data_IF_316943975141
#
_entry.id   IF_316943975141
#
_cell.length_a   1.000
_cell.length_b   1.000
_cell.length_c   1.000
_cell.angle_alpha   90.00
_cell.angle_beta   90.00
_cell.angle_gamma   90.00
#
_symmetry.space_group_name_H-M   'P 1'
#
loop_
_entity.id
_entity.type
_entity.pdbx_description
1 polymer ?
#
# COMPACT_ATOMS: atom_id res chain seq x y z
N UNK A 1 4.94 41.39 -6.90
CA UNK A 1 3.94 40.21 -6.67
C UNK A 1 3.98 38.55 -6.81
N UNK A 2 4.59 38.23 -5.58
CA UNK A 2 5.25 36.37 -5.30
C UNK A 2 3.58 36.29 -5.65
N UNK A 3 3.50 34.92 -6.68
CA UNK A 3 2.26 34.37 -6.68
C UNK A 3 2.61 33.33 -5.32
N UNK A 4 1.99 33.10 -4.20
CA UNK A 4 1.72 32.35 -3.34
C UNK A 4 1.50 30.78 -4.32
N UNK A 5 1.84 30.19 -4.41
CA UNK A 5 1.07 29.07 -5.14
C UNK A 5 0.20 28.66 -3.29
N UNK A 6 -0.75 28.81 -4.32
CA UNK A 6 -1.79 28.54 -3.06
C UNK A 6 -1.80 26.64 -3.53
N UNK A 7 -0.85 26.68 -1.83
CA UNK A 7 -1.18 24.72 -1.75
C UNK A 7 -2.30 24.19 -2.07
N UNK A 8 -2.81 23.48 -3.20
CA UNK A 8 -4.03 23.30 -3.05
C UNK A 8 -4.15 22.40 -2.14
N UNK A 9 -4.84 22.98 -1.07
CA UNK A 9 -5.63 22.46 0.38
C UNK A 9 -6.47 20.95 -0.31
N UNK A 10 -6.04 19.92 -0.02
CA UNK A 10 -6.69 18.81 -0.17
C UNK A 10 -8.05 18.77 0.76
N UNK A 11 -8.58 19.06 -0.30
CA UNK A 11 -10.16 18.76 0.59
C UNK A 11 -10.66 17.76 0.28
N UNK A 12 -10.86 17.14 1.64
CA UNK A 12 -11.07 16.00 2.04
C UNK A 12 -12.78 15.80 2.86
N UNK A 13 -13.57 16.71 2.35
CA UNK A 13 -14.87 16.49 2.67
C UNK A 13 -15.27 15.17 3.05
N UNK A 14 -16.23 14.94 4.21
CA UNK A 14 -17.43 13.63 4.61
C UNK A 14 -18.29 13.20 3.78
N UNK A 15 -18.13 12.43 3.56
CA UNK A 15 -19.28 11.54 2.66
C UNK A 15 -20.37 10.83 3.07
N UNK A 16 -19.78 9.88 3.97
CA UNK A 16 -21.32 8.93 5.08
C UNK A 16 -19.98 8.05 5.96
N UNK A 17 -20.73 7.57 7.34
CA UNK A 17 -20.37 6.96 7.91
C UNK A 17 -20.78 5.17 8.02
N UNK A 18 -19.61 4.33 7.36
CA UNK A 18 -20.65 2.95 7.61
C UNK A 18 -19.96 2.10 8.41
N UNK A 19 -21.01 0.84 8.61
CA UNK A 19 -20.32 -0.18 9.67
C UNK A 19 -20.02 -1.37 8.61
N UNK A 20 -19.11 -2.27 8.71
CA UNK A 20 -18.47 -2.99 8.23
C UNK A 20 -17.73 -4.13 9.17
N UNK A 21 -18.23 -5.12 9.46
CA UNK A 21 -17.63 -5.80 10.17
C UNK A 21 -17.71 -6.07 11.85
N UNK A 22 -18.65 -4.96 12.54
CA UNK A 22 -18.42 -4.40 13.60
C UNK A 22 -18.00 -3.53 14.30
N UNK A 23 -17.12 -2.47 12.82
CA UNK A 23 -16.40 -1.58 13.07
C UNK A 23 -17.30 -0.35 12.38
N UNK A 24 -17.19 1.15 12.49
CA UNK A 24 -17.72 1.91 12.07
C UNK A 24 -16.44 2.58 11.37
N UNK A 25 -16.64 2.73 10.14
CA UNK A 25 -15.72 3.49 8.94
C UNK A 25 -16.15 4.99 8.66
N UNK A 26 -15.52 5.78 8.79
CA UNK A 26 -15.53 7.12 8.19
C UNK A 26 -15.42 7.48 6.51
N UNK A 27 -16.29 7.58 5.80
CA UNK A 27 -15.83 8.00 4.67
C UNK A 27 -15.77 9.06 3.97
N UNK A 28 -14.78 9.33 3.69
CA UNK A 28 -14.43 10.76 2.79
C UNK A 28 -13.84 10.86 1.77
N UNK A 29 -13.86 11.47 0.71
CA UNK A 29 -13.82 11.97 -0.81
C UNK A 29 -12.06 12.94 -0.50
N UNK A 30 -11.09 12.67 -0.75
CA UNK A 30 -9.78 12.86 -1.26
C UNK A 30 -10.12 13.50 -2.61
N UNK A 31 -10.19 15.08 -2.68
CA UNK A 31 -10.13 15.28 -4.03
C UNK A 31 -8.87 16.31 -4.55
N UNK A 32 -8.57 15.97 -5.57
CA UNK A 32 -7.14 16.68 -5.74
C UNK A 32 -7.16 16.96 -7.48
N UNK A 33 -6.23 17.86 -7.98
CA UNK A 33 -6.34 17.71 -9.57
C UNK A 33 -4.85 16.90 -9.85
N UNK A 34 -5.37 16.08 -11.01
CA UNK A 34 -4.30 15.75 -11.34
C UNK A 34 -3.33 16.47 -13.06
N UNK A 35 -3.44 17.57 -13.42
CA UNK A 35 -2.97 18.27 -14.41
C UNK A 35 -4.13 18.71 -15.36
N UNK A 36 -5.18 17.49 -15.36
CA UNK A 36 -6.00 17.64 -16.91
C UNK A 36 -7.71 17.53 -15.80
N UNK A 37 -7.81 17.15 -14.68
CA UNK A 37 -8.90 16.91 -14.40
C UNK A 37 -8.90 16.97 -12.79
N UNK A 38 -10.00 16.70 -12.51
CA UNK A 38 -10.16 16.81 -10.37
C UNK A 38 -10.39 15.43 -10.30
N UNK A 39 -9.97 14.18 -9.47
CA UNK A 39 -10.19 13.57 -9.05
C UNK A 39 -10.40 12.82 -7.88
N UNK A 40 -11.60 12.58 -7.30
CA UNK A 40 -11.65 12.49 -5.98
C UNK A 40 -11.60 10.18 -6.02
N UNK A 41 -10.79 10.14 -4.86
CA UNK A 41 -10.34 8.70 -4.26
C UNK A 41 -11.63 9.02 -2.92
N UNK A 42 -11.73 7.37 -2.90
CA UNK A 42 -12.40 7.89 -1.22
C UNK A 42 -11.59 6.85 -0.27
N UNK A 43 -11.47 7.21 0.90
CA UNK A 43 -10.88 7.74 2.20
C UNK A 43 -11.50 6.59 3.51
N UNK A 44 -10.82 5.68 3.76
CA UNK A 44 -12.08 4.88 5.03
C UNK A 44 -10.92 5.07 6.12
N UNK A 45 -11.51 5.50 7.33
CA UNK A 45 -10.91 5.71 8.55
C UNK A 45 -11.69 4.85 9.59
N UNK A 46 -11.08 3.50 10.43
CA UNK A 46 -11.83 2.95 11.26
C UNK A 46 -11.75 4.41 12.31
N UNK A 47 -12.70 4.49 13.24
CA UNK A 47 -13.28 5.50 14.08
C UNK A 47 -12.26 5.15 15.49
N UNK A 48 -12.32 3.83 15.39
CA UNK A 48 -11.81 3.32 16.57
C UNK A 48 -9.95 3.29 16.94
N UNK A 49 -9.42 3.87 15.39
CA UNK A 49 -7.72 3.81 15.18
C UNK A 49 -7.32 5.05 14.76
N UNK A 50 -6.31 5.32 15.65
CA UNK A 50 -5.66 7.15 15.50
C UNK A 50 -4.89 6.89 14.22
N UNK A 51 -4.53 5.85 13.32
CA UNK A 51 -4.11 5.34 12.27
C UNK A 51 -4.68 6.08 10.82
N UNK A 52 -3.88 6.63 10.18
CA UNK A 52 -4.54 6.56 8.85
C UNK A 52 -4.98 5.36 8.23
N UNK A 53 -5.94 5.60 7.34
CA UNK A 53 -7.29 4.84 7.00
C UNK A 53 -6.85 4.48 5.80
N UNK A 54 -7.87 3.35 4.76
CA UNK A 54 -7.41 2.95 3.17
C UNK A 54 -7.72 3.69 2.31
N UNK A 55 -7.21 4.02 1.24
CA UNK A 55 -7.87 4.45 0.11
C UNK A 55 -8.11 3.71 -0.96
N UNK A 56 -9.20 3.59 -1.75
CA UNK A 56 -9.56 3.16 -2.48
C UNK A 56 -8.44 3.14 -3.88
N UNK A 57 -8.44 2.60 -4.86
CA UNK A 57 -8.05 3.66 -6.20
C UNK A 57 -9.20 3.59 -7.25
N UNK A 58 -9.97 2.99 -7.13
CA UNK A 58 -11.49 3.53 -8.11
C UNK A 58 -11.25 5.27 -8.10
N UNK A 59 -10.91 5.56 -9.39
CA UNK A 59 -11.14 7.58 -9.15
C UNK A 59 -12.22 7.45 -9.47
N UNK A 60 -12.68 9.25 -8.86
CA UNK A 60 -14.08 8.81 -9.52
C UNK A 60 -13.52 10.94 -10.19
N UNK A 61 -13.82 11.09 -11.37
CA UNK A 61 -13.42 12.15 -12.26
C UNK A 61 -14.15 13.32 -12.09
N UNK A 62 -13.91 14.29 -12.47
CA UNK A 62 -15.53 15.94 -12.69
C UNK A 62 -14.02 16.76 -13.20
N UNK A 63 -14.71 17.56 -14.07
CA UNK A 63 -13.99 18.81 -14.49
C UNK A 63 -14.15 20.14 -12.94
N UNK A 64 -15.01 19.98 -11.89
CA UNK A 64 -14.66 20.63 -10.90
C UNK A 64 -14.91 19.77 -9.47
N UNK A 65 -14.47 20.36 -8.41
CA UNK A 65 -14.86 19.67 -6.89
C UNK A 65 -15.91 19.30 -6.70
N UNK A 66 -17.14 20.39 -7.33
CA UNK A 66 -18.15 19.78 -6.81
C UNK A 66 -19.25 18.97 -7.83
N UNK A 67 -18.55 18.47 -9.34
CA UNK A 67 -18.63 17.52 -9.53
C UNK A 67 -18.54 15.87 -9.01
N UNK A 68 -17.07 15.97 -8.81
CA UNK A 68 -16.46 15.04 -8.16
C UNK A 68 -17.30 14.59 -6.68
N UNK A 69 -17.71 15.58 -5.86
CA UNK A 69 -18.54 15.40 -4.55
C UNK A 69 -19.69 14.88 -4.54
N UNK A 70 -20.00 15.49 -5.93
CA UNK A 70 -21.76 15.06 -6.10
C UNK A 70 -21.77 13.50 -6.42
N UNK A 71 -20.44 12.95 -7.74
CA UNK A 71 -20.36 11.81 -7.22
C UNK A 71 -20.00 10.93 -6.27
N UNK A 72 -19.43 11.02 -5.41
CA UNK A 72 -18.91 10.41 -4.19
C UNK A 72 -20.17 10.65 -2.92
N UNK A 73 -21.63 11.64 -3.48
CA UNK A 73 -22.37 11.18 -2.69
C UNK A 73 -23.64 10.73 -3.19
N UNK A 74 -23.10 10.48 -4.63
CA UNK A 74 -24.18 8.90 -5.13
C UNK A 74 -23.99 7.72 -4.73
N UNK A 75 -22.65 7.50 -4.51
CA UNK A 75 -22.20 6.01 -3.97
C UNK A 75 -23.41 5.85 -2.97
N UNK A 76 -24.12 4.52 -3.73
CA UNK A 76 -24.73 3.97 -2.04
C UNK A 76 -23.93 3.29 -1.01
N UNK A 77 -24.66 2.35 -0.02
CA UNK A 77 -23.95 1.77 1.22
C UNK A 77 -23.34 0.84 0.49
N UNK A 78 -23.78 0.30 -0.43
CA UNK A 78 -23.19 -1.33 -1.16
C UNK A 78 -22.11 -0.72 -2.17
N UNK A 79 -22.50 0.30 -2.71
CA UNK A 79 -20.71 0.74 -3.52
C UNK A 79 -19.91 1.07 -2.10
N UNK A 80 -20.13 1.70 -1.37
CA UNK A 80 -19.08 1.99 -0.26
C UNK A 80 -18.51 0.88 0.88
N UNK A 81 -19.35 0.31 0.57
CA UNK A 81 -18.77 -1.43 1.27
C UNK A 81 -17.81 -1.74 0.41
N UNK A 82 -18.39 -2.12 -0.74
CA UNK A 82 -17.78 -2.63 -1.92
C UNK A 82 -16.10 -1.75 -2.24
N UNK A 83 -15.87 -0.75 -2.20
CA UNK A 83 -14.78 0.24 -2.04
C UNK A 83 -13.84 -0.16 -0.74
N UNK A 84 -14.42 -0.15 0.48
CA UNK A 84 -13.89 -0.71 1.28
C UNK A 84 -13.46 -1.93 1.10
N UNK A 85 -13.64 -3.05 1.05
CA UNK A 85 -13.22 -4.04 0.98
C UNK A 85 -12.18 -4.36 -0.12
N UNK A 86 -12.15 -3.54 -1.03
CA UNK A 86 -11.24 -3.49 -2.22
C UNK A 86 -9.96 -2.62 -1.60
N UNK A 87 -10.06 -1.73 -1.09
CA UNK A 87 -9.10 -0.98 -0.57
C UNK A 87 -8.22 -1.47 0.97
N UNK A 88 -9.16 -2.27 1.63
CA UNK A 88 -8.48 -3.04 2.24
C UNK A 88 -7.79 -4.67 2.07
N UNK A 89 -8.28 -4.97 1.31
CA UNK A 89 -7.73 -6.05 0.42
C UNK A 89 -6.00 -5.65 -0.60
N UNK A 90 -6.02 -4.67 -0.97
CA UNK A 90 -4.72 -3.76 -1.28
C UNK A 90 -4.16 -3.74 -0.42
N UNK A 91 -4.42 -2.84 0.82
CA UNK A 91 -3.43 -2.86 2.25
C UNK A 91 -2.62 -3.84 2.41
N UNK A 92 -3.61 -4.97 2.78
CA UNK A 92 -3.09 -6.56 3.32
C UNK A 92 -2.04 -7.04 2.03
N UNK A 93 -2.30 -6.76 0.95
CA UNK A 93 -1.38 -7.32 -0.22
C UNK A 93 0.20 -6.62 -0.42
N UNK A 94 0.21 -5.03 0.03
CA UNK A 94 0.40 -4.32 0.16
C UNK A 94 1.68 -4.82 1.37
N UNK A 95 0.95 -4.55 2.30
CA UNK A 95 1.97 -5.25 3.51
C UNK A 95 2.44 -6.85 3.31
N UNK A 96 1.68 -7.37 2.96
CA UNK A 96 2.14 -8.80 2.29
C UNK A 96 3.68 -8.64 1.70
N UNK A 97 3.45 -7.71 0.33
CA UNK A 97 4.34 -7.78 -0.43
C UNK A 97 6.08 -7.12 0.12
N UNK A 98 5.52 -5.92 1.44
CA UNK A 98 6.84 -5.18 1.89
C UNK A 98 7.33 -6.48 2.68
N UNK A 99 6.51 -6.98 3.78
CA UNK A 99 7.46 -7.75 4.37
C UNK A 99 8.42 -8.74 3.53
N UNK A 100 7.72 -9.16 2.85
CA UNK A 100 8.59 -9.82 1.46
C UNK A 100 9.81 -9.50 1.58
N UNK A 101 9.80 -8.58 0.56
CA UNK A 101 10.95 -7.95 0.18
C UNK A 101 12.01 -7.08 1.18
N UNK A 102 11.22 -7.10 2.60
CA UNK A 102 12.04 -6.65 3.74
C UNK A 102 13.51 -7.93 3.96
N UNK A 103 12.09 -9.13 4.02
CA UNK A 103 12.47 -10.25 4.09
C UNK A 103 14.33 -11.09 3.33
N UNK A 104 14.12 -10.35 1.83
CA UNK A 104 15.16 -10.68 1.04
C UNK A 104 16.40 -9.93 1.03
N UNK A 105 15.56 -8.39 1.47
CA UNK A 105 16.96 -7.44 1.73
C UNK A 105 17.44 -7.70 2.68
N UNK A 106 16.98 -8.24 3.88
CA UNK A 106 17.96 -8.92 4.82
C UNK A 106 18.68 -10.28 4.40
N UNK A 107 18.01 -11.10 3.33
CA UNK A 107 18.93 -12.39 3.51
C UNK A 107 20.03 -11.72 2.41
N UNK A 108 19.83 -10.96 1.19
CA UNK A 108 21.18 -10.45 0.53
C UNK A 108 22.02 -9.52 1.49
N UNK A 109 21.81 -8.67 2.63
CA UNK A 109 22.69 -8.20 3.53
C UNK A 109 23.06 -9.43 4.37
N UNK A 110 22.77 -10.45 4.78
CA UNK A 110 23.57 -11.78 5.03
C UNK A 110 24.47 -12.81 4.28
N UNK A 111 24.38 -12.40 3.01
CA UNK A 111 25.23 -13.00 2.02
C UNK A 111 26.11 -12.04 1.91
N UNK A 112 26.22 -10.70 2.03
CA UNK A 112 27.42 -9.79 1.99
C UNK A 112 28.21 -9.99 3.36
N UNK A 113 27.82 -10.17 4.52
CA UNK A 113 28.45 -10.32 5.87
C UNK A 113 29.09 -11.66 5.50
N UNK A 114 28.64 -12.71 4.86
CA UNK A 114 29.14 -14.09 4.70
C UNK A 114 30.16 -14.05 3.73
N UNK A 115 30.02 -12.92 2.84
CA UNK A 115 31.48 -12.55 2.41
C UNK A 115 32.60 -11.73 2.67
N UNK A 116 32.05 -10.28 3.53
CA UNK A 116 33.27 -9.81 4.73
C UNK A 116 33.57 -10.91 5.64
N UNK A 117 33.13 -12.24 6.41
CA UNK A 117 33.72 -13.04 7.03
C UNK A 117 34.79 -13.62 6.53
N UNK A 118 34.48 -14.26 5.13
CA UNK A 118 35.27 -14.62 4.27
C UNK A 118 36.38 -14.32 4.28
N UNK A 119 36.43 -13.43 3.67
CA UNK A 119 37.86 -12.44 3.34
C UNK A 119 38.67 -12.15 4.95
N UNK A 120 38.04 -11.93 5.55
CA UNK A 120 38.89 -11.24 7.45
C UNK A 120 39.04 -12.23 7.88
N UNK A 121 38.91 -14.09 6.80
CA UNK A 121 39.27 -15.11 7.81
C UNK A 121 38.76 -15.76 8.39
N UNK A 122 37.28 -15.42 8.79
CA UNK A 122 36.46 -15.65 9.93
C UNK A 122 35.84 -17.19 9.58
N UNK A 123 35.71 -17.38 8.30
CA UNK A 123 34.94 -17.96 7.90
C UNK A 123 35.59 -19.21 6.51
N UNK A 124 36.18 -20.51 6.31
CA UNK A 124 36.56 -20.84 5.77
C UNK A 124 35.83 -20.75 4.23
N UNK A 125 36.65 -21.53 3.07
CA UNK A 125 35.67 -21.22 1.78
C UNK A 125 34.85 -22.48 1.87
N UNK A 126 34.46 -23.83 2.31
CA UNK A 126 33.84 -24.91 1.87
C UNK A 126 32.64 -24.40 3.35
N UNK A 127 32.42 -23.53 4.14
CA UNK A 127 31.55 -23.24 5.50
C UNK A 127 31.25 -21.87 4.39
N UNK A 128 31.31 -20.95 3.61
CA UNK A 128 30.89 -19.97 3.46
C UNK A 128 30.21 -20.34 2.17
N UNK A 129 30.68 -21.55 1.00
CA UNK A 129 29.64 -22.16 0.26
C UNK A 129 28.27 -22.58 0.61
N UNK A 130 28.60 -23.12 1.85
CA UNK A 130 27.11 -24.02 2.45
C UNK A 130 26.76 -22.79 2.91
N UNK A 131 26.65 -21.71 3.55
CA UNK A 131 26.17 -20.53 3.83
C UNK A 131 25.34 -19.93 2.54
N UNK A 132 26.57 -19.59 1.45
CA UNK A 132 25.65 -19.22 0.62
C UNK A 132 24.62 -19.92 -0.47
N UNK A 133 24.61 -21.26 -0.62
CA UNK A 133 23.54 -22.25 -1.40
C UNK A 133 22.65 -22.30 -0.10
N UNK A 134 22.77 -22.22 1.00
CA UNK A 134 21.14 -22.43 1.97
C UNK A 134 20.54 -20.93 1.58
N UNK A 135 21.01 -19.68 1.57
CA UNK A 135 20.62 -18.23 1.49
C UNK A 135 19.84 -18.02 0.20
N UNK A 136 20.31 -18.72 -0.83
CA UNK A 136 19.86 -19.13 -2.15
C UNK A 136 18.75 -19.35 -2.11
N UNK A 137 18.54 -20.56 -1.75
CA UNK A 137 17.06 -21.43 -1.48
C UNK A 137 16.11 -20.70 -0.45
N UNK A 138 16.40 -19.92 0.55
CA UNK A 138 15.46 -19.31 1.00
C UNK A 138 15.30 -17.97 0.30
N UNK A 139 16.34 -17.21 -0.61
CA UNK A 139 15.54 -16.34 -1.29
C UNK A 139 14.80 -16.51 -2.35
N UNK A 140 14.99 -17.83 -3.14
CA UNK A 140 14.26 -18.58 -3.75
C UNK A 140 12.40 -18.82 -3.27
N UNK A 141 12.67 -19.19 -1.75
CA UNK A 141 11.31 -19.45 -1.43
C UNK A 141 10.38 -18.06 -1.13
N UNK A 142 11.66 -16.98 -0.44
CA UNK A 142 10.74 -16.00 -0.75
C UNK A 142 9.88 -15.01 -2.05
N UNK A 143 11.07 -15.48 -3.41
CA UNK A 143 10.34 -14.85 -4.32
C UNK A 143 8.92 -15.44 -4.96
N UNK A 144 9.21 -17.17 -4.62
CA UNK A 144 7.81 -17.33 -4.65
C UNK A 144 6.85 -16.93 -3.55
N UNK A 145 6.87 -16.44 -2.24
CA UNK A 145 5.69 -15.89 -1.94
C UNK A 145 5.70 -14.28 -1.97
N UNK A 146 6.24 -13.70 -3.09
CA UNK A 146 6.01 -12.50 -3.29
C UNK A 146 5.31 -12.63 -4.81
N UNK A 147 5.23 -13.85 -5.56
CA UNK A 147 4.11 -14.45 -6.60
C UNK A 147 3.05 -14.16 -6.04
N UNK A 148 2.45 -14.95 -4.55
CA UNK A 148 1.24 -15.21 -4.22
C UNK A 148 0.85 -13.95 -3.55
N UNK A 149 1.49 -13.09 -3.27
CA UNK A 149 1.07 -11.69 -2.75
C UNK A 149 0.82 -10.44 -3.56
N UNK A 150 1.58 -10.94 -4.77
CA UNK A 150 1.05 -10.22 -6.25
C UNK A 150 -0.07 -10.48 -6.88
N UNK A 151 -0.66 -11.85 -6.18
CA UNK A 151 -1.78 -12.09 -7.33
C UNK A 151 -1.43 -12.87 -8.13
N UNK A 152 -0.39 -13.11 -9.11
CA UNK A 152 -0.16 -13.80 -10.30
C UNK A 152 -0.31 -14.82 -9.74
N UNK A 153 -1.46 -15.74 -9.89
CA UNK A 153 -1.61 -16.90 -10.20
C UNK A 153 -0.92 -17.71 -11.28
N UNK A 154 -0.64 -18.75 -10.89
CA UNK A 154 0.29 -19.69 -11.26
C UNK A 154 -0.22 -20.85 -12.67
#
# INVERSE_FOLDING_TARGET
MTAVAEYDEITQPHIATIEADGRRYVATCRITWDGIEYVGRMWFTDESEDEGGVADRGALPGRTREEVLTLARRLTINDLNARLKRAQAEKRRFRGLRRVTDDIIAKIRYLNQVAISMRAGLLDADGAAGEVELTEKQLHDLVDKLRDHAGVES
#
